data_IF_463993955248
#
_entry.id   IF_463993955248
#
_cell.length_a   1.000
_cell.length_b   1.000
_cell.length_c   1.000
_cell.angle_alpha   90.00
_cell.angle_beta   90.00
_cell.angle_gamma   90.00
#
_symmetry.space_group_name_H-M   'P 1'
#
loop_
_entity.id
_entity.type
_entity.pdbx_description
1 polymer ?
#
# COMPACT_ATOMS: atom_id res chain seq x y z
N UNK A 1 -10.51 -16.96 -17.56
CA UNK A 1 -10.65 -15.69 -18.35
C UNK A 1 -11.08 -14.72 -17.62
N UNK A 2 -10.39 -14.04 -17.87
CA UNK A 2 -10.21 -12.55 -17.40
C UNK A 2 -11.21 -11.51 -16.81
N UNK A 3 -10.45 -12.10 -15.50
CA UNK A 3 -11.26 -10.70 -14.15
C UNK A 3 -10.40 -9.53 -14.04
N UNK A 4 -8.95 -9.36 -14.68
CA UNK A 4 -7.90 -8.92 -14.83
C UNK A 4 -7.99 -7.19 -15.23
N UNK A 5 -8.70 -7.59 -16.48
CA UNK A 5 -8.42 -6.53 -17.96
C UNK A 5 -9.77 -5.34 -17.04
N UNK A 6 -10.70 -5.56 -16.40
CA UNK A 6 -11.88 -5.12 -16.01
C UNK A 6 -11.79 -3.73 -14.74
N UNK A 7 -10.56 -4.15 -14.46
CA UNK A 7 -9.93 -3.34 -13.03
C UNK A 7 -8.88 -1.83 -13.34
N UNK A 8 -9.03 -1.80 -14.56
CA UNK A 8 -7.91 -1.22 -15.45
C UNK A 8 -6.42 -0.99 -14.73
N UNK A 9 -5.37 -2.38 -14.51
CA UNK A 9 -4.70 -2.53 -13.89
C UNK A 9 -3.42 -2.09 -15.22
N UNK A 10 -2.95 -1.02 -14.69
CA UNK A 10 -1.55 -1.08 -16.11
C UNK A 10 -0.61 -1.99 -15.96
N UNK A 11 -0.47 -2.59 -17.57
CA UNK A 11 -0.02 -3.59 -17.87
C UNK A 11 1.87 -2.77 -17.74
N UNK A 12 2.54 -3.02 -16.12
CA UNK A 12 3.56 -2.84 -16.61
C UNK A 12 4.47 -3.90 -17.38
N UNK A 13 5.19 -2.97 -18.42
CA UNK A 13 6.32 -3.99 -19.32
C UNK A 13 7.06 -4.56 -18.24
N UNK A 14 6.65 -5.95 -18.28
CA UNK A 14 7.91 -6.77 -17.45
C UNK A 14 9.05 -6.81 -18.67
N UNK A 15 10.54 -6.58 -18.12
CA UNK A 15 11.50 -6.89 -18.56
C UNK A 15 11.75 -8.38 -18.21
N UNK A 16 11.26 -9.28 -19.04
CA UNK A 16 11.04 -11.07 -18.71
C UNK A 16 12.75 -11.01 -18.29
N UNK A 17 13.01 -11.17 -17.04
CA UNK A 17 13.68 -12.06 -16.30
C UNK A 17 14.68 -11.12 -14.91
N UNK A 18 13.77 -11.41 -14.35
CA UNK A 18 13.78 -10.85 -12.61
C UNK A 18 14.03 -12.05 -12.08
N UNK A 19 14.68 -12.88 -11.91
CA UNK A 19 15.01 -13.62 -10.82
C UNK A 19 16.47 -12.91 -10.92
N UNK A 20 17.07 -12.14 -9.17
CA UNK A 20 18.01 -11.88 -9.58
C UNK A 20 19.49 -12.53 -9.31
N UNK A 21 20.24 -12.39 -10.46
CA UNK A 21 21.31 -12.91 -10.78
C UNK A 21 22.72 -13.10 -9.42
N UNK A 22 22.04 -14.58 -8.56
CA UNK A 22 23.04 -14.95 -7.43
C UNK A 22 24.68 -15.15 -7.68
N UNK A 23 25.02 -15.52 -8.65
CA UNK A 23 26.02 -15.99 -9.16
C UNK A 23 26.28 -16.94 -10.60
N UNK A 24 27.57 -16.82 -11.08
CA UNK A 24 28.12 -17.68 -11.54
C UNK A 24 28.31 -19.59 -11.38
N UNK A 25 27.29 -20.64 -11.82
CA UNK A 25 28.04 -21.56 -11.15
C UNK A 25 28.67 -22.74 -12.45
N UNK A 26 29.10 -23.38 -12.15
CA UNK A 26 28.76 -24.80 -13.28
C UNK A 26 27.88 -25.71 -13.66
N UNK A 27 28.15 -25.76 -14.81
CA UNK A 27 26.32 -26.41 -15.59
C UNK A 27 26.20 -27.78 -14.91
N UNK A 28 25.30 -28.17 -14.83
CA UNK A 28 25.07 -29.61 -14.34
C UNK A 28 24.04 -30.25 -15.28
N UNK A 29 24.41 -31.59 -15.44
CA UNK A 29 23.14 -32.21 -16.70
C UNK A 29 21.81 -31.71 -15.94
N UNK A 30 20.84 -31.09 -16.27
CA UNK A 30 19.60 -31.07 -15.51
C UNK A 30 18.87 -29.50 -15.90
N UNK A 31 20.21 -28.41 -16.17
CA UNK A 31 20.04 -27.28 -16.03
C UNK A 31 19.98 -26.99 -17.35
N UNK A 32 18.64 -25.80 -17.72
CA UNK A 32 18.16 -25.61 -18.69
C UNK A 32 19.33 -24.10 -19.49
N UNK A 33 19.71 -25.03 -21.02
CA UNK A 33 20.34 -24.43 -21.53
C UNK A 33 20.10 -23.17 -22.06
N UNK A 34 18.93 -22.01 -21.61
CA UNK A 34 18.66 -20.91 -21.76
C UNK A 34 19.58 -19.83 -20.88
N UNK A 35 20.32 -20.41 -19.41
CA UNK A 35 20.57 -19.93 -18.70
C UNK A 35 22.45 -19.92 -18.65
N UNK A 36 23.14 -20.36 -19.78
CA UNK A 36 24.05 -20.72 -20.30
C UNK A 36 24.96 -19.28 -20.36
N UNK A 37 26.08 -19.13 -19.43
CA UNK A 37 26.83 -17.72 -19.37
C UNK A 37 27.85 -18.03 -20.48
N UNK A 38 27.61 -17.90 -21.82
CA UNK A 38 28.94 -17.98 -22.97
C UNK A 38 29.51 -17.19 -22.24
N UNK A 39 29.61 -15.83 -21.65
CA UNK A 39 30.96 -14.97 -21.60
C UNK A 39 31.88 -15.77 -20.84
N UNK A 40 31.34 -16.49 -19.59
CA UNK A 40 32.23 -17.06 -18.37
C UNK A 40 32.56 -18.36 -18.93
N UNK A 41 31.67 -18.95 -19.48
CA UNK A 41 32.21 -20.33 -20.33
C UNK A 41 33.17 -19.71 -21.16
N UNK A 42 33.32 -19.11 -22.32
CA UNK A 42 34.42 -19.01 -23.13
C UNK A 42 35.93 -18.37 -22.17
N UNK A 43 35.51 -17.22 -21.06
CA UNK A 43 36.80 -17.69 -19.92
C UNK A 43 37.29 -18.99 -19.36
N UNK A 44 36.34 -19.71 -18.43
CA UNK A 44 37.11 -21.02 -18.04
C UNK A 44 37.10 -22.60 -18.60
N UNK A 45 36.85 -22.29 -20.17
CA UNK A 45 37.05 -23.42 -20.81
C UNK A 45 35.76 -24.61 -20.40
N UNK A 46 35.05 -24.20 -19.80
CA UNK A 46 33.88 -25.19 -19.25
C UNK A 46 32.38 -24.56 -19.04
N UNK A 47 31.27 -25.12 -19.25
CA UNK A 47 30.19 -25.01 -19.43
C UNK A 47 29.53 -24.01 -18.03
N UNK A 48 28.77 -23.12 -18.03
CA UNK A 48 28.43 -22.09 -16.74
C UNK A 48 27.49 -21.72 -17.21
N UNK A 49 26.62 -22.01 -16.08
CA UNK A 49 25.09 -21.23 -16.03
C UNK A 49 25.29 -20.05 -14.65
N UNK A 50 24.09 -19.35 -15.62
CA UNK A 50 23.89 -18.05 -14.32
C UNK A 50 22.51 -18.63 -13.13
N UNK A 51 23.64 -18.91 -12.47
CA UNK A 51 22.30 -19.30 -11.07
C UNK A 51 21.47 -17.67 -10.79
N UNK A 52 20.40 -17.65 -10.63
CA UNK A 52 19.28 -16.74 -10.09
C UNK A 52 18.17 -17.27 -9.12
N UNK A 53 18.76 -16.80 -8.17
CA UNK A 53 17.72 -16.35 -6.96
C UNK A 53 16.24 -15.95 -6.95
N UNK A 54 15.49 -16.85 -6.60
CA UNK A 54 14.21 -16.50 -6.59
C UNK A 54 13.71 -15.79 -5.66
N UNK A 55 13.03 -14.43 -6.01
CA UNK A 55 12.34 -13.09 -5.27
C UNK A 55 12.17 -13.53 -4.01
N UNK A 56 12.09 -13.36 -2.98
CA UNK A 56 12.22 -13.49 -1.21
C UNK A 56 10.70 -13.16 -1.30
N UNK A 57 9.78 -14.43 -1.15
CA UNK A 57 8.34 -13.80 -0.26
C UNK A 57 8.33 -12.53 0.45
N UNK A 58 7.67 -11.59 -0.25
CA UNK A 58 7.88 -9.84 0.34
C UNK A 58 6.78 -9.99 1.73
N UNK A 59 6.80 -9.23 2.44
CA UNK A 59 5.69 -9.03 3.78
C UNK A 59 4.87 -7.67 3.50
N UNK A 60 3.39 -8.12 2.96
CA UNK A 60 2.49 -6.84 2.61
C UNK A 60 1.44 -6.87 3.90
N UNK A 61 1.37 -5.73 4.42
CA UNK A 61 0.73 -5.34 5.71
C UNK A 61 -0.02 -4.18 5.88
N UNK A 62 -1.18 -4.84 5.09
CA UNK A 62 -2.37 -3.14 5.74
C UNK A 62 -2.38 -2.79 6.80
N UNK A 63 -2.04 -1.65 7.36
CA UNK A 63 -2.24 -0.67 8.25
C UNK A 63 -3.04 -0.13 8.33
N UNK A 64 -4.48 -0.44 8.62
CA UNK A 64 -6.01 0.43 8.72
C UNK A 64 -6.77 1.05 9.76
N UNK A 65 -6.40 2.76 9.88
CA UNK A 65 -7.05 3.74 10.61
C UNK A 65 -8.65 3.15 11.05
N UNK A 66 -8.96 3.23 11.63
CA UNK A 66 -10.53 3.32 12.21
C UNK A 66 -10.71 4.36 13.05
N UNK A 67 -10.16 5.30 13.13
CA UNK A 67 -10.58 6.28 14.01
C UNK A 67 -11.48 7.48 13.37
N UNK A 68 -11.91 8.62 14.10
CA UNK A 68 -12.84 9.88 13.53
C UNK A 68 -12.39 9.99 12.02
N UNK A 69 -11.34 10.30 11.36
CA UNK A 69 -10.82 10.90 10.18
C UNK A 69 -10.89 9.84 9.09
N UNK A 70 -11.51 8.65 9.60
CA UNK A 70 -12.08 7.65 8.53
C UNK A 70 -13.96 7.57 8.05
N UNK A 71 -14.33 8.20 9.38
CA UNK A 71 -15.90 8.04 9.14
C UNK A 71 -16.38 8.89 7.68
N UNK A 72 -15.54 9.94 7.37
CA UNK A 72 -16.22 10.78 6.20
C UNK A 72 -16.97 9.60 4.96
N UNK A 73 -18.18 10.42 4.98
CA UNK A 73 -18.69 9.37 4.22
C UNK A 73 -17.95 9.88 2.74
N UNK A 74 -18.76 9.01 1.57
CA UNK A 74 -18.13 9.15 0.13
C UNK A 74 -19.38 8.08 -0.77
N UNK A 75 -20.15 8.32 -1.46
CA UNK A 75 -20.90 7.79 -1.90
C UNK A 75 -21.84 6.37 -1.10
N UNK A 76 -22.04 6.68 -0.11
CA UNK A 76 -23.27 5.87 0.88
C UNK A 76 -22.34 5.50 1.36
N UNK A 77 -20.85 5.22 1.26
CA UNK A 77 -19.89 4.39 2.04
C UNK A 77 -19.09 5.12 2.66
N UNK A 78 -18.07 4.64 3.40
CA UNK A 78 -17.68 5.37 4.69
C UNK A 78 -15.86 5.35 3.69
N UNK A 79 -14.90 6.20 4.23
CA UNK A 79 -13.32 6.10 3.91
C UNK A 79 -12.87 4.46 4.49
N UNK A 80 -13.48 4.17 5.31
CA UNK A 80 -12.76 2.81 6.08
C UNK A 80 -13.40 1.79 5.30
N UNK A 81 -14.94 1.53 4.54
CA UNK A 81 -15.12 0.73 3.47
C UNK A 81 -14.55 0.97 2.38
N UNK A 82 -13.91 1.82 2.02
CA UNK A 82 -13.17 1.58 0.72
C UNK A 82 -12.22 1.02 1.11
N UNK A 83 -10.92 1.27 1.81
CA UNK A 83 -9.60 0.59 2.62
C UNK A 83 -9.88 -0.44 2.62
N UNK A 84 -11.13 -1.15 3.52
CA UNK A 84 -11.48 -2.03 3.74
C UNK A 84 -11.40 -2.92 2.33
N UNK A 85 -12.00 -2.56 1.33
CA UNK A 85 -12.64 -3.31 -0.11
C UNK A 85 -10.89 -3.59 -0.33
N UNK A 86 -10.25 -2.07 -0.49
CA UNK A 86 -8.54 -2.00 -1.24
C UNK A 86 -7.88 -3.07 -0.18
N UNK A 87 -7.72 -2.91 0.99
CA UNK A 87 -6.78 -3.92 1.20
C UNK A 87 -7.07 -5.77 1.38
N UNK A 88 -8.30 -6.08 1.22
CA UNK A 88 -8.99 -7.34 0.99
C UNK A 88 -8.79 -7.89 -0.42
N UNK A 89 -8.51 -6.95 -1.66
CA UNK A 89 -7.99 -7.11 -2.73
C UNK A 89 -6.27 -6.89 -3.11
N UNK A 90 -5.88 -6.25 -2.31
CA UNK A 90 -4.49 -6.26 -2.10
C UNK A 90 -4.14 -7.57 -1.67
N UNK A 91 -4.65 -7.74 -0.38
CA UNK A 91 -4.03 -9.20 0.28
C UNK A 91 -4.17 -10.75 -0.70
N UNK A 92 -5.40 -10.64 -1.30
CA UNK A 92 -5.69 -11.38 -2.00
C UNK A 92 -4.30 -11.61 -3.33
N UNK A 93 -4.21 -10.38 -4.03
CA UNK A 93 -3.23 -10.43 -5.43
C UNK A 93 -2.01 -10.73 -4.57
N UNK A 94 -1.84 -10.40 -3.14
CA UNK A 94 -0.40 -10.39 -2.85
C UNK A 94 -0.15 -12.20 -2.53
N UNK A 95 -0.89 -12.31 -1.82
CA UNK A 95 -0.86 -13.59 -1.82
C UNK A 95 -0.82 -14.99 -3.18
N UNK A 96 -1.98 -14.15 -4.23
CA UNK A 96 -1.68 -14.83 -5.16
C UNK A 96 -0.11 -14.74 -6.46
N UNK A 97 0.72 -13.21 -5.49
CA UNK A 97 2.00 -13.64 -5.94
C UNK A 97 3.16 -13.66 -5.13
N UNK A 98 2.70 -15.02 -3.92
CA UNK A 98 3.16 -15.78 -3.73
C UNK A 98 3.71 -14.82 -2.28
N UNK A 99 3.47 -13.50 -1.82
CA UNK A 99 3.99 -12.37 -0.78
C UNK A 99 2.71 -13.05 0.55
N UNK A 100 3.65 -12.76 1.92
CA UNK A 100 2.79 -12.77 2.83
C UNK A 100 1.99 -11.59 3.09
N UNK A 101 0.55 -11.97 3.27
CA UNK A 101 -0.21 -10.69 3.45
C UNK A 101 -0.74 -10.48 4.87
N UNK A 102 -0.68 -9.40 5.70
CA UNK A 102 -0.89 -9.07 7.16
C UNK A 102 -1.82 -7.96 7.37
N UNK A 103 -2.38 -7.74 8.33
CA UNK A 103 -3.34 -6.63 8.92
C UNK A 103 -2.86 -6.63 10.24
N UNK A 104 -3.19 -5.26 10.00
CA UNK A 104 -3.08 -4.37 11.73
C UNK A 104 -4.36 -3.17 11.74
N UNK A 105 -5.38 -3.07 12.32
CA UNK A 105 -6.00 -2.21 12.55
C UNK A 105 -5.92 -1.52 13.82
N UNK A 106 -6.34 -0.52 13.60
CA UNK A 106 -6.22 0.73 15.00
C UNK A 106 -6.63 2.13 14.90
N UNK A 107 -6.72 2.56 15.93
CA UNK A 107 -7.29 4.14 16.44
C UNK A 107 -7.01 4.48 17.41
N UNK A 108 -7.32 5.04 18.40
CA UNK A 108 -6.58 5.42 19.75
C UNK A 108 -5.86 4.68 20.27
N UNK A 109 -5.49 3.30 20.21
CA UNK A 109 -5.15 2.09 20.39
C UNK A 109 -5.23 1.12 18.99
N UNK A 110 -4.22 0.18 19.39
CA UNK A 110 -4.11 -1.28 18.36
C UNK A 110 -5.29 -2.15 18.50
N UNK A 111 -6.19 -2.29 18.10
CA UNK A 111 -7.28 -3.36 17.73
C UNK A 111 -7.10 -4.62 17.26
N UNK A 112 -6.45 -5.02 16.07
CA UNK A 112 -6.44 -6.36 15.58
C UNK A 112 -4.96 -6.64 14.97
N UNK A 113 -4.17 -8.10 14.98
CA UNK A 113 -3.10 -7.74 14.76
C UNK A 113 -2.65 -9.47 14.08
N UNK A 114 -2.95 -9.50 12.74
CA UNK A 114 -2.65 -10.46 12.01
C UNK A 114 -0.94 -10.36 10.99
N UNK A 115 -0.32 -11.17 12.06
CA UNK A 115 1.18 -11.17 11.59
C UNK A 115 1.10 -11.80 10.15
N UNK A 116 2.16 -11.62 8.83
CA UNK A 116 2.22 -11.43 7.56
C UNK A 116 2.08 -13.14 7.30
N UNK A 117 1.44 -13.63 6.53
CA UNK A 117 1.06 -15.03 6.23
C UNK A 117 0.97 -15.12 4.62
N UNK A 118 1.28 -16.61 4.18
CA UNK A 118 0.80 -16.66 3.16
C UNK A 118 -0.32 -18.19 3.18
N UNK A 119 -0.35 -18.29 4.06
CA UNK A 119 -1.25 -19.73 4.43
C UNK A 119 -2.20 -19.18 3.41
N UNK A 120 -2.94 -20.82 3.49
CA UNK A 120 -4.38 -20.52 2.69
C UNK A 120 -6.12 -19.99 3.44
N UNK A 121 -6.02 -20.23 4.99
CA UNK A 121 -6.60 -19.89 5.86
C UNK A 121 -6.57 -17.92 6.60
N UNK A 122 -5.16 -17.57 5.59
CA UNK A 122 -4.81 -16.42 6.68
C UNK A 122 -5.78 -15.39 5.83
N UNK A 123 -6.20 -15.56 4.46
CA UNK A 123 -7.18 -14.78 3.65
C UNK A 123 -8.54 -14.79 4.08
N UNK A 124 -9.20 -15.40 4.73
CA UNK A 124 -10.33 -15.83 5.05
C UNK A 124 -10.35 -15.03 6.68
N UNK A 125 -8.70 -14.87 7.45
CA UNK A 125 -8.85 -14.63 8.39
C UNK A 125 -9.10 -13.16 8.58
N UNK A 126 -8.15 -12.45 7.42
CA UNK A 126 -7.96 -10.89 7.11
C UNK A 126 -9.64 -10.68 7.05
N UNK A 127 -10.40 -11.56 6.26
CA UNK A 127 -12.03 -11.12 6.26
C UNK A 127 -13.31 -10.95 6.91
N UNK A 128 -12.69 -12.11 8.21
CA UNK A 128 -13.27 -12.60 9.18
C UNK A 128 -13.05 -11.17 9.82
N UNK A 129 -11.49 -11.08 9.98
CA UNK A 129 -11.38 -9.74 10.94
C UNK A 129 -12.17 -8.02 10.54
N UNK A 130 -11.92 -7.82 9.29
CA UNK A 130 -12.32 -6.55 9.01
C UNK A 130 -13.85 -6.52 8.34
N UNK A 131 -14.41 -7.60 8.53
CA UNK A 131 -15.85 -7.63 8.20
C UNK A 131 -16.72 -6.98 9.57
N UNK A 132 -15.81 -7.15 10.41
CA UNK A 132 -16.66 -7.03 11.99
C UNK A 132 -16.16 -5.40 12.56
N UNK A 133 -15.47 -4.80 11.64
CA UNK A 133 -14.88 -3.59 12.10
C UNK A 133 -15.58 -2.34 11.74
N UNK A 134 -15.84 -1.42 12.37
CA UNK A 134 -16.76 0.31 12.14
C UNK A 134 -15.64 1.06 13.10
N UNK A 135 -15.93 2.37 12.39
CA UNK A 135 -15.22 3.23 12.79
C UNK A 135 -15.91 3.61 14.45
N UNK A 136 -14.33 3.93 15.16
CA UNK A 136 -14.87 4.85 16.20
C UNK A 136 -14.65 6.25 16.04
N UNK A 137 -15.36 6.53 17.68
CA UNK A 137 -14.73 8.17 17.35
C UNK A 137 -13.95 8.76 18.27
N UNK A 138 -12.82 8.29 18.11
CA UNK A 138 -11.36 8.75 18.94
C UNK A 138 -10.25 9.07 17.80
N UNK A 139 -9.64 9.42 18.52
CA UNK A 139 -8.18 10.56 17.26
C UNK A 139 -6.78 8.93 17.62
N UNK A 140 -6.56 8.70 16.06
CA UNK A 140 -5.77 7.99 15.89
C UNK A 140 -4.56 8.50 16.85
N UNK A 141 -3.96 7.39 17.51
CA UNK A 141 -2.28 7.29 18.22
C UNK A 141 -1.75 5.92 17.23
N UNK A 142 -0.55 7.09 16.81
CA UNK A 142 0.37 6.49 15.95
C UNK A 142 1.70 6.26 17.26
N UNK A 143 2.22 6.68 17.62
CA UNK A 143 2.82 5.88 18.65
C UNK A 143 2.49 3.97 19.52
N UNK A 144 1.19 4.49 19.40
CA UNK A 144 0.65 2.80 19.57
C UNK A 144 0.82 1.89 18.52
N UNK A 145 0.45 2.44 17.31
CA UNK A 145 1.00 1.93 15.89
C UNK A 145 2.38 1.47 15.83
N UNK A 146 3.04 2.42 15.99
CA UNK A 146 4.71 2.10 15.90
C UNK A 146 5.22 1.24 16.93
N UNK A 147 4.65 1.55 17.92
CA UNK A 147 5.28 0.33 18.96
C UNK A 147 4.43 -0.96 19.01
N UNK A 148 3.41 -1.28 18.48
CA UNK A 148 2.75 -2.66 18.07
C UNK A 148 3.58 -2.90 16.61
N UNK A 149 3.86 -2.72 15.38
CA UNK A 149 4.43 -2.75 14.33
C UNK A 149 6.04 -3.08 14.81
N UNK A 150 6.53 -2.60 15.38
CA UNK A 150 7.94 -2.88 16.15
C UNK A 150 7.70 -4.00 16.81
N UNK A 151 7.18 -4.49 17.46
CA UNK A 151 6.72 -5.57 18.59
C UNK A 151 6.38 -6.91 17.84
N UNK A 152 5.31 -6.55 16.06
CA UNK A 152 4.82 -8.08 15.65
C UNK A 152 5.62 -8.28 14.25
N UNK A 153 6.60 -7.08 13.44
CA UNK A 153 7.17 -6.89 12.28
C UNK A 153 8.67 -6.96 12.40
N UNK A 154 9.25 -8.04 12.67
CA UNK A 154 10.62 -8.36 13.22
C UNK A 154 11.17 -8.35 11.57
N UNK A 155 10.88 -8.27 10.08
CA UNK A 155 11.21 -8.73 9.23
C UNK A 155 10.98 -7.28 8.38
N UNK A 156 11.55 -6.53 7.38
CA UNK A 156 11.23 -5.43 6.65
C UNK A 156 9.66 -5.67 5.36
N UNK A 157 9.06 -4.58 5.63
CA UNK A 157 7.78 -4.94 5.27
C UNK A 157 6.99 -3.63 4.36
N UNK A 158 6.68 -3.95 3.25
CA UNK A 158 5.63 -2.83 2.96
C UNK A 158 4.35 -3.09 3.69
N UNK A 159 4.35 -1.76 3.97
CA UNK A 159 3.13 -1.25 5.06
C UNK A 159 2.33 -0.12 4.35
N UNK A 160 1.17 -0.47 3.90
CA UNK A 160 -0.02 0.24 3.08
C UNK A 160 -0.85 0.40 4.52
N UNK A 161 -0.13 2.04 4.63
CA UNK A 161 -0.77 2.53 5.80
C UNK A 161 -2.17 3.85 5.35
N UNK A 162 -3.71 3.05 5.68
CA UNK A 162 -5.07 3.97 5.16
C UNK A 162 -5.54 4.74 6.58
N UNK A 163 -4.71 6.02 6.31
CA UNK A 163 -5.35 7.60 7.16
C UNK A 163 -5.64 8.59 6.54
N UNK A 164 -6.32 8.79 6.88
CA UNK A 164 -6.79 10.57 6.44
C UNK A 164 -6.51 11.73 7.43
N UNK A 165 -5.63 13.26 6.95
CA UNK A 165 -5.19 14.04 7.41
C UNK A 165 -6.15 15.16 7.59
N UNK A 166 -6.79 15.83 8.11
CA UNK A 166 -7.51 17.12 7.90
C UNK A 166 -6.85 18.11 7.89
N UNK A 167 -5.33 18.08 8.26
CA UNK A 167 -5.17 19.34 8.20
C UNK A 167 -3.18 19.06 7.67
N UNK A 168 -2.20 20.11 7.23
CA UNK A 168 -0.70 20.06 7.38
C UNK A 168 -0.62 19.53 8.74
N UNK A 169 -0.80 20.04 9.65
CA UNK A 169 -0.54 20.42 11.03
C UNK A 169 -1.11 18.86 11.53
N UNK A 170 -2.25 18.22 11.71
CA UNK A 170 -2.34 16.63 11.81
C UNK A 170 -1.17 15.96 11.48
N UNK A 171 -0.78 16.07 10.43
CA UNK A 171 0.07 15.13 9.44
C UNK A 171 1.27 15.31 10.14
N UNK A 172 1.58 16.70 10.83
CA UNK A 172 2.96 17.20 10.93
C UNK A 172 2.93 16.49 12.56
N UNK A 173 2.28 16.10 13.12
CA UNK A 173 2.29 15.41 14.79
C UNK A 173 2.27 13.58 14.91
N UNK A 174 1.94 13.07 13.37
CA UNK A 174 1.95 11.78 13.19
C UNK A 174 3.39 11.68 12.56
N UNK A 175 4.03 12.63 11.92
CA UNK A 175 5.50 12.49 11.10
C UNK A 175 6.18 12.06 11.92
N UNK A 176 6.75 12.06 12.85
CA UNK A 176 7.52 11.32 13.64
C UNK A 176 7.78 9.96 13.23
N UNK A 177 6.87 9.55 13.54
CA UNK A 177 6.11 7.93 13.72
C UNK A 177 6.09 7.37 12.45
N UNK A 178 5.69 8.02 11.68
CA UNK A 178 5.86 7.83 10.01
C UNK A 178 7.68 7.55 9.66
N UNK A 179 8.21 8.07 9.79
CA UNK A 179 9.88 8.57 9.76
C UNK A 179 10.01 7.37 10.43
N UNK A 180 9.98 7.28 11.73
CA UNK A 180 10.59 5.99 12.47
C UNK A 180 10.04 4.50 11.94
N UNK A 181 8.81 4.21 11.64
CA UNK A 181 8.35 3.32 10.74
C UNK A 181 9.34 2.56 9.01
N UNK A 182 9.19 4.59 8.65
CA UNK A 182 9.98 3.92 7.66
C UNK A 182 11.56 3.78 7.41
N UNK A 183 12.43 3.84 8.65
CA UNK A 183 13.68 3.48 9.02
C UNK A 183 13.81 2.16 8.75
N UNK A 184 12.68 1.32 8.97
CA UNK A 184 12.91 0.05 9.15
C UNK A 184 11.61 -1.05 8.20
N UNK A 185 10.89 0.05 7.15
CA UNK A 185 9.92 -0.92 6.60
C UNK A 185 9.47 0.31 5.55
N UNK A 186 9.24 0.02 4.35
CA UNK A 186 8.57 0.35 3.52
C UNK A 186 7.23 1.47 3.64
N UNK A 187 7.14 2.13 3.85
CA UNK A 187 5.78 3.02 4.03
C UNK A 187 4.67 3.64 3.14
N UNK A 188 4.31 3.46 2.33
CA UNK A 188 2.84 4.34 1.67
C UNK A 188 1.72 4.49 2.23
N UNK A 189 1.76 5.66 2.64
CA UNK A 189 0.33 6.65 3.00
C UNK A 189 -0.48 6.88 1.75
N UNK A 190 -1.90 6.04 2.20
CA UNK A 190 -2.67 6.30 1.47
C UNK A 190 -3.68 6.88 1.93
N UNK A 191 -4.30 7.80 1.12
CA UNK A 191 -5.47 9.15 2.05
C UNK A 191 -6.48 9.23 1.09
N UNK A 192 -7.25 10.25 1.35
CA UNK A 192 -8.23 10.46 0.20
C UNK A 192 -8.23 11.92 0.07
N UNK A 193 -8.58 11.77 -1.03
CA UNK A 193 -9.18 13.19 -1.78
C UNK A 193 -10.83 13.16 -1.84
N UNK A 194 -11.42 13.70 -0.93
CA UNK A 194 -13.02 13.48 -0.62
C UNK A 194 -12.88 15.02 -1.64
N UNK A 195 -14.25 14.93 -2.59
CA UNK A 195 -14.65 15.89 -3.27
C UNK A 195 -16.46 15.74 -2.88
N UNK A 196 -17.00 15.19 -2.56
CA UNK A 196 -18.47 14.73 -2.64
C UNK A 196 -18.94 15.84 -1.77
N UNK A 197 -18.41 16.24 -0.33
CA UNK A 197 -18.99 17.21 0.71
C UNK A 197 -18.79 18.86 -0.49
N UNK A 198 -17.98 19.06 -1.75
CA UNK A 198 -18.07 19.45 -2.26
C UNK A 198 -19.36 19.96 -3.16
N UNK A 199 -19.86 18.42 -3.74
CA UNK A 199 -20.90 18.23 -4.44
C UNK A 199 -22.63 18.52 -4.05
N UNK A 200 -22.43 18.18 -3.09
CA UNK A 200 -23.79 17.86 -2.16
C UNK A 200 -23.77 19.46 -1.64
N UNK A 201 -22.91 20.18 -1.44
CA UNK A 201 -23.29 21.81 -1.70
C UNK A 201 -23.44 22.49 -2.97
N UNK A 202 -22.93 21.60 -3.76
CA UNK A 202 -23.25 22.41 -5.22
C UNK A 202 -24.67 22.25 -5.86
N UNK A 203 -25.74 21.42 -5.26
CA UNK A 203 -26.34 20.73 -5.85
C UNK A 203 -27.35 21.91 -5.11
N UNK A 204 -27.16 22.59 -3.93
CA UNK A 204 -28.17 23.48 -3.33
C UNK A 204 -28.26 24.61 -3.23
N UNK A 205 -27.58 25.79 -4.56
CA UNK A 205 -27.44 27.12 -4.04
C UNK A 205 -27.26 28.06 -5.71
N UNK A 206 -28.30 28.86 -5.69
CA UNK A 206 -27.82 30.12 -6.66
C UNK A 206 -27.07 30.94 -6.38
N UNK A 207 -26.16 31.75 -6.82
CA UNK A 207 -25.67 33.06 -6.97
C UNK A 207 -24.91 33.78 -6.10
N UNK A 208 -23.76 33.17 -5.07
CA UNK A 208 -22.66 33.79 -3.84
C UNK A 208 -22.04 32.76 -3.46
N UNK A 209 -22.49 31.74 -3.00
CA UNK A 209 -22.05 30.58 -2.50
C UNK A 209 -21.08 30.08 -3.22
N UNK A 210 -21.54 29.94 -4.34
CA UNK A 210 -20.29 29.58 -5.79
C UNK A 210 -18.60 30.19 -5.53
N UNK A 211 -18.51 30.82 -5.26
CA UNK A 211 -17.18 31.91 -5.45
C UNK A 211 -16.66 31.21 -3.98
N UNK A 212 -17.42 31.26 -2.72
CA UNK A 212 -16.94 30.75 -1.30
C UNK A 212 -16.57 29.48 -1.61
N UNK A 213 -17.54 28.61 -1.68
CA UNK A 213 -17.38 27.11 -2.26
C UNK A 213 -16.00 26.78 -2.78
N UNK A 214 -15.66 27.40 -4.17
CA UNK A 214 -15.21 27.31 -5.22
C UNK A 214 -13.53 27.50 -4.11
N UNK A 215 -13.42 28.26 -3.46
CA UNK A 215 -12.27 28.95 -2.37
C UNK A 215 -12.34 27.38 -1.68
N UNK A 216 -13.33 27.35 -0.93
CA UNK A 216 -12.79 25.84 0.14
C UNK A 216 -12.44 25.07 -0.62
N UNK A 217 -13.09 24.28 -1.36
CA UNK A 217 -12.60 23.07 -2.23
C UNK A 217 -11.21 23.45 -2.71
N UNK A 218 -10.43 24.53 -3.28
CA UNK A 218 -9.31 24.58 -3.86
C UNK A 218 -8.62 25.07 -2.75
N UNK A 219 -8.95 25.10 -1.59
CA UNK A 219 -8.03 24.85 0.02
C UNK A 219 -7.62 23.77 0.37
N UNK A 220 -8.88 23.08 0.31
CA UNK A 220 -8.81 21.63 0.47
C UNK A 220 -8.30 20.78 0.21
N UNK A 221 -8.13 20.80 -1.17
CA UNK A 221 -7.39 20.28 -2.46
C UNK A 221 -5.81 20.38 -2.05
N UNK A 222 -5.33 22.01 -2.14
CA UNK A 222 -4.21 22.50 -1.92
C UNK A 222 -3.55 22.04 -0.46
N UNK A 223 -4.44 21.69 0.61
CA UNK A 223 -4.10 21.00 1.65
C UNK A 223 -3.04 20.05 1.38
N UNK A 224 -4.18 18.85 1.06
CA UNK A 224 -3.78 17.78 0.52
C UNK A 224 -2.63 17.62 -0.50
N UNK A 225 -2.39 18.34 -1.24
CA UNK A 225 -1.32 18.51 -1.97
C UNK A 225 0.17 18.91 -1.04
N UNK A 226 -0.36 19.83 -0.14
CA UNK A 226 0.84 20.29 1.02
C UNK A 226 1.16 19.46 1.64
N UNK A 227 -0.05 18.11 2.21
CA UNK A 227 0.33 17.10 2.98
C UNK A 227 1.16 15.90 1.59
N UNK A 228 1.00 16.16 0.46
CA UNK A 228 1.65 14.91 -0.31
C UNK A 228 3.19 15.83 -0.31
N UNK A 229 3.48 16.65 -0.60
CA UNK A 229 4.88 17.26 -0.46
C UNK A 229 5.68 17.11 0.86
N UNK A 230 4.99 17.01 2.25
CA UNK A 230 5.01 17.17 2.94
C UNK A 230 6.34 15.93 3.29
N UNK A 231 5.10 14.76 3.00
CA UNK A 231 5.33 12.95 3.17
C UNK A 231 6.79 12.77 2.11
N UNK A 232 6.46 13.54 0.90
CA UNK A 232 7.70 12.79 0.06
C UNK A 232 9.07 13.52 0.30
N UNK A 233 9.49 14.70 0.93
CA UNK A 233 10.12 15.65 1.53
C UNK A 233 10.72 14.84 2.55
N UNK A 234 9.87 13.68 3.39
CA UNK A 234 10.78 12.96 4.46
C UNK A 234 10.66 11.57 3.81
N UNK A 235 10.82 11.10 2.49
CA UNK A 235 11.07 10.14 1.88
C UNK A 235 9.64 8.66 1.85
N UNK A 236 8.78 9.80 2.07
CA UNK A 236 7.67 8.59 2.43
C UNK A 236 6.77 8.72 1.08
N UNK A 237 6.28 7.56 0.44
CA UNK A 237 5.57 7.44 -0.31
C UNK A 237 4.17 7.85 -0.29
N UNK A 238 3.83 8.68 -1.03
CA UNK A 238 2.20 9.24 -0.59
C UNK A 238 1.41 8.66 -1.73
N UNK A 239 0.13 8.72 -1.27
CA UNK A 239 -1.02 7.51 -2.22
C UNK A 239 -2.20 8.33 -2.15
N UNK A 240 -2.36 9.77 -2.76
CA UNK A 240 -3.39 10.73 -2.81
C UNK A 240 -4.41 10.15 -3.66
N UNK A 241 -5.59 9.91 -3.44
CA UNK A 241 -6.76 9.25 -4.41
C UNK A 241 -8.08 9.63 -4.35
N UNK A 242 -9.11 9.68 -5.15
CA UNK A 242 -10.09 9.66 -4.69
C UNK A 242 -10.66 8.14 -4.28
N UNK A 243 -11.83 8.02 -3.81
CA UNK A 243 -12.12 6.35 -2.81
C UNK A 243 -12.61 5.63 -3.70
N UNK A 244 -13.02 5.97 -5.08
CA UNK A 244 -13.52 5.09 -6.29
C UNK A 244 -12.45 4.62 -7.02
N UNK A 245 -11.29 4.86 -6.76
CA UNK A 245 -9.53 4.66 -7.63
C UNK A 245 -9.16 4.06 -6.35
N UNK A 246 -9.53 3.94 -4.93
CA UNK A 246 -8.31 3.32 -4.08
C UNK A 246 -7.94 2.23 -4.74
N UNK A 247 -8.83 1.43 -5.02
CA UNK A 247 -8.20 -1.05 -5.08
C UNK A 247 -7.23 -0.48 -5.82
N UNK A 248 -7.46 0.54 -6.94
CA UNK A 248 -7.01 -0.02 -8.62
C UNK A 248 -5.44 0.79 -8.29
N UNK A 249 -5.37 1.74 -7.64
CA UNK A 249 -4.13 2.56 -7.42
C UNK A 249 -3.28 1.46 -6.24
N UNK A 250 -4.27 1.35 -5.39
CA UNK A 250 -3.02 0.41 -4.16
C UNK A 250 -2.81 -0.75 -4.93
N UNK A 251 -3.51 -1.11 -6.03
CA UNK A 251 -3.24 -2.93 -6.28
C UNK A 251 -1.94 -2.23 -7.37
N UNK A 252 -1.84 -1.12 -7.94
CA UNK A 252 -0.53 -0.90 -8.65
C UNK A 252 0.50 -0.40 -7.94
N UNK A 253 0.24 0.32 -6.99
CA UNK A 253 1.12 1.05 -6.41
C UNK A 253 2.74 -0.43 -5.97
N UNK A 254 1.46 -1.46 -5.69
CA UNK A 254 2.70 -2.58 -4.96
C UNK A 254 3.13 -2.90 -6.01
N UNK A 255 2.16 -3.49 -7.31
CA UNK A 255 3.04 -3.73 -8.23
C UNK A 255 3.95 -3.13 -8.87
N UNK A 256 4.01 -1.81 -8.82
CA UNK A 256 4.78 -0.82 -9.44
C UNK A 256 6.51 -1.02 -8.19
N UNK A 257 5.95 -1.00 -6.90
CA UNK A 257 6.99 -1.24 -5.65
C UNK A 257 8.06 -2.78 -5.91
N UNK A 258 6.78 -3.77 -6.38
CA UNK A 258 7.78 -5.25 -6.54
C UNK A 258 8.35 -4.93 -7.67
N UNK A 259 7.98 -4.58 -8.98
CA UNK A 259 9.12 -4.84 -10.14
C UNK A 259 9.91 -3.72 -9.74
N UNK A 260 10.15 -2.96 -9.06
CA UNK A 260 11.33 -2.29 -8.21
C UNK A 260 12.22 -2.64 -7.40
N UNK A 261 11.71 -3.83 -6.98
CA UNK A 261 12.98 -4.23 -6.11
C UNK A 261 13.18 -3.49 -4.76
N UNK A 262 12.07 -2.48 -4.93
CA UNK A 262 12.05 -1.88 -3.68
C UNK A 262 12.09 -2.31 -2.08
N UNK A 263 11.72 -3.87 -2.16
CA UNK A 263 11.51 -4.33 -0.66
C UNK A 263 12.50 -5.71 -0.41
#
# INVERSE_FOLDING_TARGET
SDRLTLAGIKRVRRVAQHAEFERVRDYVQGDDRRTVNWKATARRGRLMVNQYQDEKAQQVVSLIDLGRVMKMPFRGLSLLDHAINASLVLSSIAMHKEDKAGLITFSDTVRDVLPPSRQRVQMRRILETLYAQDTDHRETDMEAVYGAVRRQLSQRSLLMLYSNFESLGALRRQLPYLQRLARHHLVVVVFFLNTELDDDLKERAGDLGDVYRGTIARKYVHEKRLIVRELERHGLIALLVRPEQLTVRVINEYLRIKARGLI
#
